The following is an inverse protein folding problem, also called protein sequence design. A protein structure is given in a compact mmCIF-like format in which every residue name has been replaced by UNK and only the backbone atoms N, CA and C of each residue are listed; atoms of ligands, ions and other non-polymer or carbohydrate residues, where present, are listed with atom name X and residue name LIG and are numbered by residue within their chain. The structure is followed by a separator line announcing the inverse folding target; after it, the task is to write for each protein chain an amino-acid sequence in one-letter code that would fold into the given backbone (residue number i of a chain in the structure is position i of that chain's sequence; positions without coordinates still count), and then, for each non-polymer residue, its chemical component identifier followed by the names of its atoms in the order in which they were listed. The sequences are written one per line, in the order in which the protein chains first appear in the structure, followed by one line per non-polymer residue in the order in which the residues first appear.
data_IF_064229941252
#
_entry.id   IF_064229941252
#
_cell.length_a   1.000
_cell.length_b   1.000
_cell.length_c   1.000
_cell.angle_alpha   90.00
_cell.angle_beta   90.00
_cell.angle_gamma   90.00
#
_symmetry.space_group_name_H-M   'P 1'
#
loop_
_entity.id
_entity.type
_entity.pdbx_description
1 polymer ?
#
# COMPACT_ATOMS: atom_id res chain seq x y z
N UNK A 1 3.77 3.50 -12.47
CA UNK A 1 2.91 3.38 -13.59
C UNK A 1 1.49 4.07 -13.70
N UNK A 2 0.65 3.43 -12.32
CA UNK A 2 -1.06 4.39 -12.35
C UNK A 2 -0.64 5.34 -11.07
N UNK A 3 -1.21 6.61 -11.31
CA UNK A 3 -1.75 7.38 -10.36
C UNK A 3 -2.81 7.36 -9.48
N UNK A 4 -4.31 6.89 -10.27
CA UNK A 4 -4.83 6.26 -9.45
C UNK A 4 -5.84 5.00 -10.12
N UNK A 5 -6.17 4.41 -9.11
CA UNK A 5 -7.19 2.77 -8.84
C UNK A 5 -8.51 3.50 -8.30
N UNK A 6 -9.26 2.94 -8.60
CA UNK A 6 -10.65 3.26 -8.27
C UNK A 6 -11.41 2.03 -8.39
N UNK A 7 -12.14 1.73 -7.60
CA UNK A 7 -13.40 0.66 -7.91
C UNK A 7 -14.48 1.40 -7.82
N UNK A 8 -15.59 0.72 -8.62
CA UNK A 8 -17.08 1.06 -8.51
C UNK A 8 -18.11 0.01 -8.40
N UNK A 9 -18.77 -0.01 -8.15
CA UNK A 9 -20.15 -0.47 -7.97
C UNK A 9 -21.67 0.14 -8.36
N UNK A 10 -22.04 -0.04 -9.59
CA UNK A 10 -23.04 0.67 -9.84
C UNK A 10 -22.94 1.90 -10.02
N UNK A 11 -21.49 2.62 -10.09
CA UNK A 11 -21.63 3.59 -10.67
C UNK A 11 -21.07 4.78 -9.33
N UNK A 12 -20.99 3.92 -8.11
CA UNK A 12 -20.48 4.47 -6.41
C UNK A 12 -19.24 4.24 -6.28
N UNK A 13 -18.21 4.52 -5.81
CA UNK A 13 -16.86 5.03 -5.59
C UNK A 13 -16.67 4.06 -4.08
N UNK A 14 -16.50 2.52 -4.30
CA UNK A 14 -15.99 1.54 -3.14
C UNK A 14 -14.47 2.02 -2.77
N UNK A 15 -13.84 1.88 -3.60
CA UNK A 15 -12.57 2.07 -3.32
C UNK A 15 -11.62 2.57 -3.71
N UNK A 16 -11.21 3.00 -3.59
CA UNK A 16 -9.56 4.38 -4.24
C UNK A 16 -8.01 4.46 -3.66
N UNK A 17 -7.01 4.12 -4.51
CA UNK A 17 -5.80 4.71 -4.16
C UNK A 17 -5.63 5.42 -4.85
N UNK A 18 -4.72 6.20 -4.36
CA UNK A 18 -3.98 7.25 -5.19
C UNK A 18 -2.38 7.36 -4.78
N UNK A 19 -1.59 7.39 -6.21
CA UNK A 19 -0.01 6.67 -5.99
C UNK A 19 0.26 5.44 -5.57
N UNK A 20 -0.57 4.78 -6.83
CA UNK A 20 -1.03 3.02 -6.29
C UNK A 20 0.33 2.47 -5.93
N UNK A 21 1.61 2.58 -6.56
CA UNK A 21 2.88 2.09 -6.20
C UNK A 21 3.16 2.17 -5.17
N UNK A 22 3.40 3.84 -4.77
CA UNK A 22 4.45 4.22 -3.41
C UNK A 22 3.48 3.88 -2.14
N UNK A 23 1.91 4.22 -2.46
CA UNK A 23 0.94 3.35 -0.87
C UNK A 23 1.23 1.83 -0.83
N UNK A 24 1.00 1.32 -2.04
CA UNK A 24 1.27 -0.45 -2.24
C UNK A 24 2.94 -0.55 -1.63
N UNK A 25 3.91 0.05 -1.80
CA UNK A 25 5.00 -0.33 -1.12
C UNK A 25 5.35 0.05 -0.05
N UNK A 26 4.69 1.01 0.42
CA UNK A 26 4.76 1.28 2.58
C UNK A 26 3.73 -0.39 2.71
N UNK A 27 2.69 -0.28 2.21
CA UNK A 27 1.96 -1.27 2.92
C UNK A 27 2.41 -2.85 2.77
N UNK A 28 2.58 -2.85 1.62
CA UNK A 28 3.51 -4.19 1.49
C UNK A 28 4.82 -4.57 2.11
N UNK A 29 5.53 -3.08 2.13
CA UNK A 29 6.83 -3.30 3.38
C UNK A 29 6.44 -3.65 4.68
N UNK A 30 5.16 -3.49 5.53
CA UNK A 30 4.83 -3.74 7.05
C UNK A 30 3.78 -5.00 6.87
N UNK A 31 3.20 -5.02 5.39
CA UNK A 31 1.81 -6.09 6.11
C UNK A 31 2.03 -7.39 4.86
N UNK A 32 3.40 -7.46 4.82
CA UNK A 32 3.97 -8.86 3.72
C UNK A 32 4.68 -9.98 4.82
N UNK A 33 4.32 -10.77 4.60
CA UNK A 33 5.01 -12.04 5.34
C UNK A 33 6.53 -12.64 4.23
N UNK A 34 7.55 -13.30 4.57
CA UNK A 34 8.46 -13.67 4.12
C UNK A 34 7.99 -14.63 2.99
N UNK A 35 6.90 -15.61 3.42
CA UNK A 35 6.54 -16.46 2.61
C UNK A 35 5.36 -16.19 1.32
N UNK A 36 4.73 -15.06 1.84
CA UNK A 36 3.84 -14.45 0.32
C UNK A 36 4.52 -13.42 -0.11
N UNK A 37 5.64 -13.00 0.25
CA UNK A 37 7.03 -12.13 -1.13
C UNK A 37 7.11 -13.21 -1.94
N UNK A 38 7.52 -14.36 -1.85
CA UNK A 38 8.00 -15.05 -2.36
C UNK A 38 6.65 -15.37 -4.02
N UNK A 39 5.50 -15.51 -4.19
CA UNK A 39 4.54 -15.07 -4.32
C UNK A 39 4.12 -13.73 -5.11
N UNK A 40 4.61 -13.15 -4.57
CA UNK A 40 4.55 -11.40 -5.20
C UNK A 40 5.38 -11.38 -6.59
N UNK A 41 6.53 -11.66 -6.69
CA UNK A 41 7.18 -11.77 -7.99
C UNK A 41 6.71 -11.65 -9.16
N UNK A 42 5.14 -12.44 -9.26
CA UNK A 42 4.59 -12.09 -10.42
C UNK A 42 3.93 -11.31 -10.37
N UNK A 43 3.37 -10.28 -9.79
CA UNK A 43 2.95 -9.04 -9.05
C UNK A 43 4.16 -7.76 -9.32
N UNK A 44 5.30 -8.11 -9.61
CA UNK A 44 5.99 -7.28 -9.74
C UNK A 44 6.82 -6.77 -8.57
N UNK A 45 6.47 -7.14 -7.52
CA UNK A 45 7.45 -6.99 -6.42
C UNK A 45 8.62 -7.88 -5.90
N UNK A 46 9.67 -7.26 -5.89
CA UNK A 46 11.39 -7.44 -5.56
C UNK A 46 11.92 -6.28 -5.21
N UNK A 47 12.54 -6.73 -3.82
CA UNK A 47 13.14 -6.03 -3.23
C UNK A 47 14.75 -5.96 -3.47
N UNK A 48 15.06 -6.48 -3.86
CA UNK A 48 16.43 -7.11 -4.33
C UNK A 48 16.99 -6.97 -5.44
N UNK A 49 16.26 -7.45 -6.74
CA UNK A 49 16.18 -7.20 -8.03
C UNK A 49 15.45 -7.84 -8.96
N UNK A 50 14.75 -7.20 -9.65
CA UNK A 50 13.64 -7.41 -10.61
C UNK A 50 13.74 -7.91 -11.77
N UNK A 51 14.26 -8.93 -12.11
CA UNK A 51 14.01 -9.24 -13.66
C UNK A 51 12.87 -9.83 -14.12
N UNK A 52 11.51 -10.02 -14.29
CA UNK A 52 10.71 -10.71 -15.28
C UNK A 52 10.49 -10.21 -16.12
N UNK A 53 11.07 -10.68 -17.66
CA UNK A 53 11.07 -10.56 -19.04
C UNK A 53 12.66 -11.07 -19.37
N UNK A 54 11.54 -11.73 -20.85
CA UNK A 54 12.98 -11.53 -21.87
C UNK A 54 13.36 -11.14 -22.75
N UNK A 55 14.33 -10.01 -23.36
CA UNK A 55 14.62 -9.06 -24.35
C UNK A 55 13.21 -8.34 -24.98
N UNK A 56 13.16 -7.46 -23.85
CA UNK A 56 12.11 -6.27 -24.15
C UNK A 56 10.61 -6.08 -23.91
N UNK A 57 10.25 -7.50 -23.87
CA UNK A 57 8.43 -7.98 -23.35
C UNK A 57 8.46 -8.24 -21.38
N UNK A 58 7.30 -7.99 -20.98
CA UNK A 58 6.90 -8.32 -19.30
C UNK A 58 5.55 -8.46 -19.45
N UNK A 59 5.22 -9.10 -18.39
CA UNK A 59 3.96 -9.60 -17.92
C UNK A 59 3.43 -9.62 -16.61
N UNK A 60 2.72 -9.56 -15.81
CA UNK A 60 2.40 -9.20 -14.69
C UNK A 60 0.99 -9.38 -14.26
N UNK A 61 0.59 -10.28 -13.37
CA UNK A 61 -0.70 -10.43 -12.34
C UNK A 61 -0.66 -9.68 -11.39
N UNK A 62 -1.10 -8.71 -10.65
CA UNK A 62 -1.29 -7.85 -9.97
C UNK A 62 -2.60 -8.18 -9.21
N UNK A 63 -2.87 -9.11 -8.01
CA UNK A 63 -4.08 -9.59 -6.97
C UNK A 63 -4.39 -7.56 -6.82
N UNK A 64 -6.05 -8.07 -6.71
CA UNK A 64 -6.68 -6.72 -6.60
C UNK A 64 -6.58 -6.34 -4.90
N UNK A 65 -6.29 -7.19 -4.16
CA UNK A 65 -6.35 -7.33 -2.90
C UNK A 65 -4.90 -6.73 -2.26
N UNK A 66 -4.17 -6.39 -3.23
CA UNK A 66 -3.19 -6.04 -2.76
C UNK A 66 -3.02 -4.01 -2.86
N UNK A 67 -4.11 -3.99 -3.80
CA UNK A 67 -4.21 -2.49 -4.04
C UNK A 67 -5.46 -1.73 -3.85
N UNK A 68 -6.59 -2.34 -3.20
CA UNK A 68 -7.86 -2.11 -2.59
C UNK A 68 -8.20 -2.62 -1.38
N UNK A 69 -8.34 -2.27 -0.34
CA UNK A 69 -8.69 -2.82 0.59
C UNK A 69 -10.21 -3.47 0.41
N UNK A 70 -11.23 -3.13 -0.26
CA UNK A 70 -12.34 -3.78 -0.54
C UNK A 70 -12.11 -5.23 -0.87
N UNK A 71 -11.28 -5.37 -1.46
CA UNK A 71 -10.53 -6.65 -2.19
C UNK A 71 -9.88 -7.79 -1.42
N UNK A 72 -9.34 -7.19 -0.30
CA UNK A 72 -8.55 -7.73 0.87
C UNK A 72 -9.50 -7.92 1.68
N UNK A 73 -10.35 -7.09 2.08
CA UNK A 73 -11.25 -7.74 3.69
C UNK A 73 -12.89 -8.08 3.37
N UNK A 74 -13.60 -7.57 1.98
CA UNK A 74 -14.84 -8.01 2.13
C UNK A 74 -14.92 -9.38 1.51
N UNK A 75 -15.69 -10.80 2.20
CA UNK A 75 -15.68 -11.44 1.60
C UNK A 75 -17.25 -12.48 1.51
N UNK A 76 -18.10 -11.20 1.22
CA UNK A 76 -19.46 -11.37 0.69
C UNK A 76 -19.17 -11.55 -1.30
N UNK A 77 -20.51 -11.98 -1.07
CA UNK A 77 -21.00 -11.88 -2.85
C UNK A 77 -21.73 -10.82 -3.21
N UNK A 78 -20.92 -10.29 -4.07
CA UNK A 78 -22.22 -9.06 -4.64
C UNK A 78 -22.88 -9.86 -5.71
N UNK A 79 -24.28 -9.39 -5.60
CA UNK A 79 -25.21 -9.61 -6.47
C UNK A 79 -26.07 -8.58 -7.60
N UNK A 80 -26.02 -8.94 -8.82
CA UNK A 80 -26.99 -7.36 -9.66
C UNK A 80 -25.88 -6.31 -9.30
N UNK A 81 -24.81 -6.65 -9.58
CA UNK A 81 -23.30 -5.10 -9.57
C UNK A 81 -22.79 -5.07 -10.62
N UNK A 82 -23.22 -3.69 -11.60
CA UNK A 82 -22.25 -3.26 -12.46
C UNK A 82 -20.74 -3.19 -11.67
N UNK A 83 -19.68 -4.07 -11.76
CA UNK A 83 -18.47 -3.64 -11.23
C UNK A 83 -17.56 -2.78 -12.44
N UNK A 84 -16.81 -2.01 -11.94
CA UNK A 84 -16.22 -1.12 -12.78
C UNK A 84 -14.65 -0.96 -12.10
N UNK A 85 -13.22 -1.23 -12.91
CA UNK A 85 -12.05 -0.82 -12.38
C UNK A 85 -11.69 0.44 -13.20
N UNK A 86 -11.24 1.64 -12.47
CA UNK A 86 -10.92 2.78 -13.39
C UNK A 86 -9.37 2.75 -13.15
N UNK A 87 -8.27 2.82 -14.17
CA UNK A 87 -6.78 3.39 -14.26
C UNK A 87 -6.74 4.41 -14.65
N UNK A 88 -6.50 5.40 -13.80
CA UNK A 88 -5.64 6.41 -14.34
C UNK A 88 -3.85 6.31 -14.17
N UNK A 89 -3.25 6.49 -15.56
CA UNK A 89 -1.96 6.53 -15.86
C UNK A 89 -1.38 7.44 -15.11
N UNK A 90 -0.16 6.95 -15.01
CA UNK A 90 1.05 8.46 -14.62
C UNK A 90 1.14 9.37 -16.35
N UNK A 91 1.29 10.84 -15.85
CA UNK A 91 2.26 11.79 -16.76
C UNK A 91 3.25 11.14 -17.48
N UNK A 92 3.74 10.16 -16.59
CA UNK A 92 5.46 9.37 -17.10
C UNK A 92 5.42 7.90 -16.27
N UNK A 93 6.31 7.39 -17.22
CA UNK A 93 6.73 5.87 -16.76
C UNK A 93 7.74 6.36 -15.23
N UNK A 94 8.42 7.14 -15.54
CA UNK A 94 9.49 7.23 -14.60
C UNK A 94 9.43 6.23 -13.11
N UNK A 95 9.20 6.18 -12.38
CA UNK A 95 8.63 5.83 -11.34
C UNK A 95 8.19 4.54 -11.65
N UNK A 96 8.44 3.75 -12.73
CA UNK A 96 8.21 2.28 -13.09
C UNK A 96 9.54 1.77 -13.67
N UNK A 97 10.60 2.30 -13.85
CA UNK A 97 11.73 2.21 -14.55
C UNK A 97 12.66 2.17 -13.65
N UNK A 98 14.24 1.76 -13.54
CA UNK A 98 15.28 1.63 -13.04
C UNK A 98 16.06 1.37 -14.32
N UNK A 99 17.03 2.08 -14.58
CA UNK A 99 18.16 1.93 -15.27
C UNK A 99 19.14 3.51 -15.79
N UNK A 100 19.43 3.47 -17.02
CA UNK A 100 20.20 4.33 -17.37
C UNK A 100 19.38 5.41 -18.20
N UNK A 101 19.63 7.04 -17.96
CA UNK A 101 18.41 7.76 -18.55
C UNK A 101 18.90 8.06 -19.96
N UNK A 102 20.46 7.89 -20.26
CA UNK A 102 20.52 7.79 -21.66
C UNK A 102 19.94 6.82 -23.00
N UNK A 103 19.88 5.92 -22.27
CA UNK A 103 18.91 4.76 -23.10
C UNK A 103 17.17 5.76 -23.15
N UNK A 104 16.62 6.14 -22.85
CA UNK A 104 15.30 7.08 -22.59
C UNK A 104 14.02 5.73 -22.79
N UNK A 105 13.79 4.85 -21.94
CA UNK A 105 13.41 3.73 -22.27
C UNK A 105 11.47 4.15 -21.74
N UNK A 106 10.78 3.25 -22.94
CA UNK A 106 9.18 3.79 -23.29
C UNK A 106 8.31 2.36 -22.42
N UNK A 107 7.53 2.64 -22.14
CA UNK A 107 6.59 1.38 -21.60
C UNK A 107 5.25 1.82 -22.36
N UNK A 108 5.07 0.23 -23.62
CA UNK A 108 3.86 0.47 -24.32
C UNK A 108 3.25 -0.63 -23.99
N UNK A 109 1.71 -0.44 -22.74
CA UNK A 109 0.76 -1.04 -22.44
C UNK A 109 0.14 -2.14 -23.59
N UNK A 110 0.42 -3.34 -24.11
CA UNK A 110 -0.05 -3.67 -25.43
C UNK A 110 -1.58 -4.43 -24.72
N UNK A 111 -1.83 -5.25 -23.16
CA UNK A 111 -2.94 -5.65 -22.96
C UNK A 111 -3.01 -4.99 -21.32
N UNK A 112 -3.93 -4.63 -21.08
CA UNK A 112 -4.49 -4.34 -19.92
C UNK A 112 -5.79 -5.83 -19.28
N UNK A 113 -5.92 -6.73 -18.88
CA UNK A 113 -6.87 -7.08 -18.12
C UNK A 113 -7.28 -7.47 -16.68
N UNK A 114 -8.20 -7.21 -16.21
CA UNK A 114 -8.93 -7.40 -15.25
C UNK A 114 -9.73 -8.87 -14.72
N UNK A 115 -9.76 -9.58 -13.81
CA UNK A 115 -10.75 -10.50 -13.45
C UNK A 115 -11.33 -10.23 -12.27
N UNK A 116 -12.77 -11.04 -11.88
CA UNK A 116 -13.48 -11.06 -10.89
C UNK A 116 -13.71 -12.32 -10.70
N UNK A 117 -13.90 -13.42 -9.90
CA UNK A 117 -13.98 -14.28 -9.08
C UNK A 117 -15.33 -14.38 -9.21
N UNK A 118 -16.08 -14.92 -9.94
CA UNK A 118 -17.67 -15.50 -10.13
C UNK A 118 -17.85 -16.77 -9.33
N UNK A 119 -19.27 -16.33 -8.86
CA UNK A 119 -19.73 -17.88 -7.98
C UNK A 119 -21.11 -17.81 -8.39
N UNK A 120 -21.08 -19.91 -8.71
CA UNK A 120 -21.96 -20.36 -9.14
C UNK A 120 -23.01 -20.72 -8.12
N UNK A 121 -23.90 -20.78 -7.95
CA UNK A 121 -24.90 -21.27 -7.02
C UNK A 121 -26.06 -22.78 -7.62
N UNK A 122 -25.84 -23.41 -6.90
CA UNK A 122 -26.68 -24.58 -7.13
C UNK A 122 -27.97 -23.77 -6.55
N UNK A 123 -29.50 -24.35 -6.98
CA UNK A 123 -30.97 -23.89 -7.30
C UNK A 123 -31.19 -23.55 -5.43
N UNK A 124 -30.97 -24.36 -4.22
CA UNK A 124 -30.97 -24.48 -3.17
C UNK A 124 -30.21 -23.10 -2.15
N UNK A 125 -28.99 -22.97 -2.66
CA UNK A 125 -28.84 -21.47 -2.41
C UNK A 125 -28.85 -20.53 -3.15
N UNK A 126 -29.19 -20.56 -4.27
CA UNK A 126 -30.12 -19.38 -4.82
C UNK A 126 -31.36 -18.76 -4.09
N UNK A 127 -32.25 -19.96 -4.53
CA UNK A 127 -33.28 -19.84 -3.80
C UNK A 127 -33.60 -19.16 -2.19
N UNK A 128 -32.11 -19.48 -1.19
CA UNK A 128 -32.00 -18.96 0.46
C UNK A 128 -32.03 -17.89 -0.16
N UNK A 129 -30.74 -17.33 -1.09
CA UNK A 129 -30.28 -16.26 -1.28
C UNK A 129 -30.71 -14.85 -1.73
N UNK A 130 -32.41 -15.70 -3.08
CA UNK A 130 -32.98 -14.80 -3.32
C UNK A 130 -34.28 -14.34 -2.04
N UNK A 131 -34.21 -15.18 -1.11
CA UNK A 131 -34.91 -14.65 0.43
C UNK A 131 -34.60 -13.91 1.01
N UNK A 132 -33.06 -13.42 0.97
CA UNK A 132 -32.40 -12.82 1.95
C UNK A 132 -32.41 -11.65 1.13
N UNK A 133 -32.03 -11.72 -0.07
CA UNK A 133 -32.78 -10.34 -0.95
C UNK A 133 -34.02 -9.94 -0.79
N UNK A 134 -34.84 -10.42 -1.23
CA UNK A 134 -36.65 -10.13 -1.03
C UNK A 134 -36.60 -9.43 0.61
N UNK A 135 -35.89 -9.95 1.94
CA UNK A 135 -36.00 -9.63 3.17
C UNK A 135 -35.35 -7.99 3.03
N UNK A 136 -34.42 -7.59 1.99
CA UNK A 136 -34.41 -6.00 1.90
C UNK A 136 -33.24 -5.50 3.16
N UNK A 137 -32.55 -6.69 3.68
CA UNK A 137 -31.65 -6.15 4.82
C UNK A 137 -30.42 -5.73 4.02
N UNK A 138 -29.60 -4.92 4.74
CA UNK A 138 -28.76 -3.98 4.76
C UNK A 138 -27.47 -5.09 4.84
N UNK A 139 -26.51 -5.01 3.97
CA UNK A 139 -25.34 -5.80 4.30
C UNK A 139 -24.46 -4.64 4.92
N UNK A 140 -23.88 -4.77 5.58
CA UNK A 140 -22.43 -3.86 5.91
C UNK A 140 -21.01 -4.12 4.86
N UNK A 141 -20.62 -3.13 4.62
CA UNK A 141 -19.57 -3.68 3.65
C UNK A 141 -18.49 -2.59 4.78
N UNK A 142 -17.60 -3.33 5.26
CA UNK A 142 -16.91 -2.87 5.88
C UNK A 142 -15.37 -3.57 5.32
N UNK A 143 -14.78 -2.84 5.61
CA UNK A 143 -13.09 -2.76 4.66
C UNK A 143 -12.03 -1.46 5.12
N UNK A 144 -10.86 -2.14 5.41
CA UNK A 144 -9.88 -1.48 5.80
C UNK A 144 -9.14 -0.52 4.61
N UNK A 145 -9.53 0.77 4.58
CA UNK A 145 -8.89 1.88 3.81
C UNK A 145 -7.48 2.14 3.70
N UNK A 146 -7.22 2.63 2.92
CA UNK A 146 -5.60 3.05 2.81
C UNK A 146 -5.62 4.74 2.43
N UNK A 147 -5.25 5.67 2.72
CA UNK A 147 -4.93 6.45 1.92
C UNK A 147 -3.46 7.19 2.10
N UNK A 148 -2.97 7.64 0.98
CA UNK A 148 -1.93 8.64 0.95
C UNK A 148 -1.39 10.07 1.09
N UNK A 149 -1.01 10.55 1.99
CA UNK A 149 -0.80 11.93 2.02
C UNK A 149 0.93 11.95 1.88
N UNK A 150 0.72 13.35 0.73
CA UNK A 150 2.64 13.52 0.57
C UNK A 150 2.09 14.89 0.63
N UNK A 151 3.80 15.31 1.21
CA UNK A 151 4.29 16.49 1.36
C UNK A 151 5.62 16.40 0.57
N UNK A 152 4.92 17.33 -0.60
CA UNK A 152 6.08 17.76 -1.52
C UNK A 152 7.58 18.17 -1.49
N UNK A 153 7.32 18.97 -0.64
CA UNK A 153 8.94 19.76 -0.49
C UNK A 153 9.31 20.10 1.02
N UNK A 154 10.33 19.19 1.99
CA UNK A 154 10.82 19.83 2.94
C UNK A 154 11.64 20.87 3.20
N UNK A 155 11.55 21.94 4.15
CA UNK A 155 12.45 22.73 3.98
C UNK A 155 13.92 22.73 5.03
N UNK A 156 14.96 22.87 4.16
CA UNK A 156 16.28 22.98 5.25
C UNK A 156 16.10 22.77 6.71
N UNK A 157 15.63 22.32 7.41
CA UNK A 157 15.00 22.87 8.92
C UNK A 157 15.02 21.26 9.53
N UNK A 158 15.36 21.39 10.68
CA UNK A 158 15.98 20.14 11.75
C UNK A 158 14.58 19.92 12.27
N UNK A 159 13.23 20.51 12.16
CA UNK A 159 11.98 20.27 12.88
C UNK A 159 10.83 20.52 11.90
N UNK A 160 10.09 20.15 11.43
CA UNK A 160 8.56 20.32 10.33
C UNK A 160 7.61 20.10 11.45
N UNK A 161 6.59 20.55 11.04
CA UNK A 161 4.89 20.25 11.36
C UNK A 161 4.49 20.29 10.48
N UNK A 162 3.75 19.38 9.69
CA UNK A 162 2.50 19.02 8.94
C UNK A 162 1.48 18.91 9.78
N UNK A 163 0.52 19.43 9.08
CA UNK A 163 -0.67 19.13 9.05
C UNK A 163 -1.22 18.65 8.12
N UNK A 164 -2.43 17.48 8.19
CA UNK A 164 -2.84 16.48 7.17
C UNK A 164 -4.23 16.97 7.44
N UNK A 165 -4.67 17.50 7.03
CA UNK A 165 -6.11 17.53 6.55
C UNK A 165 -6.92 16.31 6.41
N UNK A 166 -7.14 15.29 6.93
CA UNK A 166 -8.07 13.69 6.27
C UNK A 166 -9.09 14.55 6.15
N UNK A 167 -9.07 13.19 5.03
CA UNK A 167 -10.62 13.25 4.13
C UNK A 167 -11.54 13.49 4.91
N UNK A 168 -12.71 13.55 4.72
CA UNK A 168 -14.00 13.43 4.93
C UNK A 168 -14.49 12.35 5.96
N UNK A 169 -13.74 11.82 6.06
CA UNK A 169 -14.09 10.32 6.91
C UNK A 169 -14.45 10.50 8.21
N UNK A 170 -15.16 10.13 9.43
CA UNK A 170 -14.91 10.62 10.47
C UNK A 170 -14.26 9.70 11.41
N UNK A 171 -13.85 8.82 10.81
CA UNK A 171 -13.13 7.87 11.21
C UNK A 171 -11.95 8.26 11.62
N UNK A 172 -11.42 7.56 12.60
CA UNK A 172 -9.91 7.61 13.71
C UNK A 172 -9.12 6.28 12.67
N UNK A 173 -7.76 7.35 11.88
CA UNK A 173 -7.29 5.88 11.55
C UNK A 173 -6.66 5.09 12.47
N UNK A 174 -6.54 3.47 12.29
CA UNK A 174 -6.11 2.99 13.30
C UNK A 174 -4.41 3.06 13.33
N UNK A 175 -3.32 3.37 12.31
CA UNK A 175 -2.08 3.49 11.79
C UNK A 175 -1.80 4.56 10.87
N UNK A 176 -0.97 4.84 11.41
CA UNK A 176 0.01 5.99 10.86
C UNK A 176 0.77 5.28 10.10
N UNK A 177 1.65 5.43 8.84
CA UNK A 177 2.99 5.12 8.61
C UNK A 177 3.53 6.01 7.75
N UNK A 178 4.96 6.81 8.43
CA UNK A 178 5.66 7.72 7.71
C UNK A 178 6.61 7.51 7.61
N UNK A 179 7.35 7.96 6.22
CA UNK A 179 8.26 7.57 5.24
C UNK A 179 8.90 8.89 4.61
N UNK A 180 10.16 8.72 4.92
CA UNK A 180 10.93 10.28 3.89
C UNK A 180 11.84 9.70 2.75
N UNK A 181 11.94 10.37 1.64
CA UNK A 181 12.50 9.97 0.52
C UNK A 181 13.35 11.04 -0.22
N UNK A 182 14.15 11.02 -0.70
CA UNK A 182 15.45 11.70 -1.03
C UNK A 182 15.68 11.85 -2.62
N UNK A 183 15.31 13.02 -3.70
CA UNK A 183 15.60 12.27 -4.70
C UNK A 183 15.22 11.49 -5.81
N UNK A 184 14.67 10.41 -5.30
CA UNK A 184 13.97 8.97 -5.90
C UNK A 184 12.78 9.77 -6.97
N UNK A 185 11.87 10.57 -6.60
CA UNK A 185 10.77 10.74 -7.38
C UNK A 185 11.23 10.96 -8.93
N UNK A 186 10.44 9.99 -10.00
CA UNK A 186 11.04 10.54 -11.18
C UNK A 186 12.37 10.22 -11.50
N UNK A 187 12.96 9.81 -11.24
CA UNK A 187 14.65 9.52 -11.26
C UNK A 187 14.55 8.17 -11.60
N UNK A 188 14.91 7.63 -12.52
CA UNK A 188 15.04 6.26 -13.11
C UNK A 188 16.53 5.80 -12.60
N UNK A 189 17.34 6.35 -12.69
CA UNK A 189 18.95 5.94 -11.71
C UNK A 189 18.74 5.37 -10.15
N UNK A 190 17.87 5.78 -9.42
CA UNK A 190 17.13 5.18 -8.26
C UNK A 190 16.01 4.61 -8.19
N UNK A 191 15.71 3.59 -7.16
CA UNK A 191 14.57 2.75 -7.03
C UNK A 191 13.61 3.59 -6.20
N UNK A 192 12.66 4.18 -6.78
CA UNK A 192 11.61 4.52 -6.11
C UNK A 192 10.38 3.46 -5.04
N UNK A 193 11.14 2.57 -4.75
CA UNK A 193 10.28 1.59 -4.04
C UNK A 193 11.25 1.51 -2.66
N UNK A 194 12.28 2.45 -2.53
CA UNK A 194 13.12 2.80 -1.26
C UNK A 194 12.57 3.82 -0.54
N UNK A 195 13.24 4.19 0.85
CA UNK A 195 12.66 5.20 1.81
C UNK A 195 14.31 5.44 2.68
N UNK A 196 14.60 6.53 2.61
CA UNK A 196 15.75 7.31 3.33
C UNK A 196 15.39 7.54 4.92
N UNK A 197 16.55 7.65 5.20
CA UNK A 197 16.46 7.38 6.82
C UNK A 197 16.05 9.16 7.27
N UNK A 198 16.86 10.28 5.89
CA UNK A 198 16.93 11.32 6.49
C UNK A 198 17.59 12.13 7.55
N UNK A 199 18.28 11.33 8.33
CA UNK A 199 18.95 11.58 10.11
C UNK A 199 17.76 11.37 10.20
N UNK A 200 16.86 11.36 10.58
CA UNK A 200 15.21 11.47 11.33
C UNK A 200 15.87 10.91 13.04
N UNK A 201 15.49 11.71 14.27
CA UNK A 201 15.63 11.69 15.28
C UNK A 201 14.05 11.17 16.35
N UNK A 202 13.44 11.75 15.72
CA UNK A 202 12.16 11.61 16.71
C UNK A 202 10.63 12.00 15.60
N UNK A 203 9.69 11.32 15.98
CA UNK A 203 8.38 11.59 15.28
C UNK A 203 7.32 11.75 16.13
N UNK A 204 6.85 12.52 16.31
CA UNK A 204 5.33 12.68 16.73
C UNK A 204 4.15 13.18 16.17
N UNK A 205 2.79 12.21 16.31
CA UNK A 205 1.70 12.23 15.16
C UNK A 205 0.88 12.80 16.72
N UNK A 206 0.08 13.95 16.07
CA UNK A 206 -0.89 14.52 16.81
C UNK A 206 -2.10 14.00 16.45
N UNK A 207 -3.18 13.49 17.02
CA UNK A 207 -4.26 13.34 16.62
C UNK A 207 -5.05 13.30 17.79
N UNK A 208 -6.17 13.99 17.34
CA UNK A 208 -7.14 15.05 18.24
C UNK A 208 -6.64 15.32 19.76
N UNK A 209 -6.47 15.15 20.51
CA UNK A 209 -5.70 15.89 21.69
C UNK A 209 -4.69 15.01 22.86
N UNK A 210 -4.34 13.93 21.79
CA UNK A 210 -3.53 12.61 21.84
C UNK A 210 -2.47 12.97 20.92
N UNK A 211 -1.18 12.09 21.33
CA UNK A 211 -0.37 12.18 20.75
C UNK A 211 0.76 10.80 20.78
N UNK A 212 1.23 10.07 19.83
CA UNK A 212 1.42 8.89 19.66
C UNK A 212 3.21 9.41 18.41
N UNK A 213 4.36 8.46 18.98
CA UNK A 213 4.17 7.78 20.78
C UNK A 213 4.37 8.55 21.54
N UNK A 214 4.18 8.15 23.00
CA UNK A 214 4.27 9.08 23.67
C UNK A 214 5.69 9.35 24.58
N UNK A 215 6.84 8.33 24.30
CA UNK A 215 8.20 8.41 24.68
C UNK A 215 9.12 8.68 22.99
N UNK A 216 10.33 9.74 23.39
CA UNK A 216 11.04 10.06 22.59
C UNK A 216 11.66 8.89 21.89
N UNK A 217 11.70 9.35 20.51
CA UNK A 217 12.40 7.67 19.76
C UNK A 217 13.91 7.55 19.68
N UNK A 218 14.46 8.68 19.98
CA UNK A 218 16.06 8.99 20.50
C UNK A 218 16.81 8.66 19.06
N UNK A 219 16.42 8.56 17.74
CA UNK A 219 17.08 7.66 16.51
C UNK A 219 18.48 8.29 16.62
N UNK A 220 19.32 7.20 16.31
CA UNK A 220 20.64 7.26 15.35
C UNK A 220 20.64 6.50 14.55
N UNK A 221 20.55 7.00 13.19
CA UNK A 221 20.89 6.06 12.05
C UNK A 221 22.52 5.42 11.98
N UNK A 222 23.20 6.62 12.13
CA UNK A 222 24.58 5.84 11.89
C UNK A 222 25.14 5.55 13.16
N UNK A 223 24.78 5.26 14.05
CA UNK A 223 24.97 4.56 15.23
C UNK A 223 23.92 3.10 15.24
N UNK A 224 23.45 2.74 14.40
CA UNK A 224 22.22 1.95 14.31
C UNK A 224 21.54 1.72 15.29
N UNK A 225 20.94 3.08 15.90
CA UNK A 225 20.05 2.98 16.93
C UNK A 225 18.68 3.13 16.41
N UNK A 226 17.93 2.18 15.65
CA UNK A 226 16.57 2.30 15.32
C UNK A 226 15.93 0.84 15.53
N UNK A 227 16.30 -0.04 16.46
CA UNK A 227 15.50 -1.20 17.07
C UNK A 227 13.91 -1.00 17.64
N UNK A 228 13.76 -0.12 17.71
CA UNK A 228 12.37 0.74 18.23
C UNK A 228 11.44 0.74 16.91
N UNK A 229 12.08 1.56 15.89
CA UNK A 229 11.00 1.65 14.49
C UNK A 229 11.08 -0.15 13.74
N UNK A 230 11.78 -0.56 14.03
CA UNK A 230 11.66 -2.18 13.66
C UNK A 230 10.87 -2.61 14.47
N UNK A 231 10.97 -2.59 15.93
CA UNK A 231 9.44 -3.88 16.50
C UNK A 231 8.34 -2.98 16.47
N UNK A 232 8.17 -1.48 16.32
CA UNK A 232 6.91 -0.71 15.36
C UNK A 232 6.47 -1.96 14.39
N UNK A 233 7.48 -1.85 13.47
CA UNK A 233 7.02 -2.59 12.46
C UNK A 233 6.86 -3.76 12.08
N UNK A 234 7.03 -4.68 12.90
CA UNK A 234 7.13 -5.87 13.29
C UNK A 234 5.33 -6.28 13.91
N UNK A 235 5.00 -5.84 14.86
CA UNK A 235 3.70 -5.49 15.32
C UNK A 235 2.95 -5.17 14.60
N UNK A 236 2.93 -4.37 13.46
CA UNK A 236 2.23 -3.98 12.41
C UNK A 236 1.47 -5.18 11.97
N UNK A 237 1.97 -6.42 11.27
CA UNK A 237 1.41 -7.40 10.65
C UNK A 237 0.58 -8.17 11.53
N UNK A 238 1.04 -8.73 12.88
CA UNK A 238 0.03 -9.16 14.19
C UNK A 238 -1.10 -8.17 14.41
N UNK A 239 -0.88 -7.50 14.98
CA UNK A 239 -2.09 -6.41 14.92
C UNK A 239 -3.21 -6.09 13.88
N UNK A 240 -2.53 -5.75 12.56
CA UNK A 240 -3.62 -5.33 11.67
C UNK A 240 -3.97 -6.74 11.38
N UNK A 241 -3.46 -7.62 11.18
CA UNK A 241 -4.19 -8.87 10.32
C UNK A 241 -4.75 -9.81 11.29
N UNK A 242 -4.44 -9.73 12.96
CA UNK A 242 -4.93 -10.75 13.54
C UNK A 242 -4.36 -12.20 13.38
N UNK A 243 -3.15 -12.25 13.28
CA UNK A 243 -2.61 -13.25 12.89
C UNK A 243 -1.60 -13.87 13.97
N UNK A 244 -1.37 -15.41 13.44
CA UNK A 244 -0.33 -16.26 15.33
C UNK A 244 0.53 -16.43 14.15
N UNK A 245 1.08 -15.74 13.34
CA UNK A 245 2.71 -15.74 12.91
C UNK A 245 3.31 -14.51 12.97
N UNK A 246 5.05 -14.76 13.76
CA UNK A 246 5.19 -13.48 13.69
C UNK A 246 6.32 -13.73 12.99
N UNK A 247 6.18 -13.03 11.47
CA UNK A 247 7.00 -13.47 10.26
C UNK A 247 6.96 -12.25 9.49
N UNK A 248 7.77 -11.50 9.98
CA UNK A 248 8.23 -9.94 8.81
C UNK A 248 9.04 -10.20 7.77
N UNK A 249 8.46 -8.88 6.32
CA UNK A 249 8.97 -9.18 5.19
C UNK A 249 10.40 -9.06 5.23
N UNK A 250 10.78 -8.18 5.93
CA UNK A 250 12.37 -7.33 6.28
C UNK A 250 12.88 -8.00 7.36
N UNK A 251 14.10 -8.17 7.47
CA UNK A 251 14.84 -8.88 8.48
C UNK A 251 15.65 -7.32 9.33
N UNK A 252 15.77 -7.49 10.07
CA UNK A 252 16.52 -5.76 11.01
C UNK A 252 17.34 -5.49 10.10
N UNK A 253 18.60 -6.46 9.21
CA UNK A 253 19.41 -6.17 8.60
C UNK A 253 19.18 -5.24 6.90
N UNK A 254 18.21 -5.68 6.52
CA UNK A 254 17.74 -4.96 5.38
C UNK A 254 16.68 -4.16 5.81
N UNK A 255 16.23 -3.67 6.99
CA UNK A 255 15.06 -2.41 7.26
C UNK A 255 15.79 -1.14 7.14
N UNK A 256 17.41 -0.73 7.46
CA UNK A 256 17.79 0.24 7.47
C UNK A 256 17.96 0.86 5.82
N UNK A 257 18.12 -0.27 5.11
CA UNK A 257 18.18 0.26 4.00
C UNK A 257 17.54 0.10 3.26
N UNK A 258 16.06 -0.72 2.96
CA UNK A 258 14.84 -0.80 2.17
C UNK A 258 14.28 0.35 2.78
N UNK A 259 14.11 0.87 3.96
CA UNK A 259 13.36 1.86 4.53
C UNK A 259 12.79 1.87 5.84
N UNK A 260 13.68 2.89 6.48
CA UNK A 260 13.67 3.38 7.59
C UNK A 260 12.29 3.73 7.94
N UNK A 261 11.17 3.51 8.03
CA UNK A 261 9.80 4.03 8.01
C UNK A 261 9.09 3.61 9.57
N UNK A 262 8.90 4.85 9.60
CA UNK A 262 7.68 4.52 11.16
C UNK A 262 6.65 4.03 11.29
N UNK A 263 5.75 3.17 11.97
CA UNK A 263 4.66 2.72 12.14
C UNK A 263 4.25 2.74 13.20
N UNK A 264 2.94 4.01 13.23
CA UNK A 264 2.31 4.68 14.61
C UNK A 264 0.68 3.66 14.98
N UNK A 265 0.58 3.01 15.67
CA UNK A 265 -0.61 2.51 16.05
C UNK A 265 -1.60 3.53 16.91
N UNK A 266 -2.40 4.02 16.98
CA UNK A 266 -3.40 5.22 17.59
C UNK A 266 -4.38 5.06 17.72
#
# INVERSE_FOLDING_TARGET
MFDEIRYELNGVDIDRSRNVGITFTLKNYVSLTASRNGMLKNAGWDIVNFSNGKEDHFNFCVPLSMLLGFCEDYKNVVINARHELILIRSRNDNNSLLGDVKIQPEIELLKVQWRMPHVLLNEINKLSMLRILESGLYLNMGFRSWDLQKFPLLQSTTTHSWTIKATTQLEKPRYVIFALQTGRKNNITRSITRFDDCKLTNVKLYLNSEFYPYDELNLDFGKKRYAILYDMSARFYKSYYRGNHDEVLLPIDKFGSCGPFVVIDC
#
